data_IF_021510304680
#
_entry.id   IF_021510304680
#
_cell.length_a   1.000
_cell.length_b   1.000
_cell.length_c   1.000
_cell.angle_alpha   90.00
_cell.angle_beta   90.00
_cell.angle_gamma   90.00
#
_symmetry.space_group_name_H-M   'P 1'
#
loop_
_entity.id
_entity.type
_entity.pdbx_description
1 polymer ?
#
# COMPACT_ATOMS: atom_id res chain seq x y z
N UNK A 1 -74.85 -41.27 17.42
CA UNK A 1 -74.05 -39.75 18.55
C UNK A 1 -73.06 -39.14 17.95
N UNK A 2 -73.16 -37.97 17.75
CA UNK A 2 -73.43 -37.01 19.01
C UNK A 2 -72.24 -36.83 19.88
N UNK A 3 -71.17 -35.39 19.69
CA UNK A 3 -71.50 -33.84 19.04
C UNK A 3 -70.17 -33.34 18.47
N UNK A 4 -70.34 -32.32 18.00
CA UNK A 4 -70.39 -30.92 17.77
C UNK A 4 -69.02 -30.18 18.96
N UNK A 5 -68.44 -29.35 18.19
CA UNK A 5 -67.78 -28.25 18.97
C UNK A 5 -67.38 -27.13 18.40
N UNK A 6 -67.96 -26.04 18.34
CA UNK A 6 -67.40 -25.11 17.98
C UNK A 6 -66.64 -24.27 16.75
N UNK A 7 -66.91 -24.03 15.51
CA UNK A 7 -66.24 -22.98 14.74
C UNK A 7 -66.36 -21.15 15.66
N UNK A 8 -65.02 -20.67 16.77
CA UNK A 8 -65.36 -19.10 17.10
C UNK A 8 -63.87 -18.96 17.51
N UNK A 9 -62.88 -18.82 16.88
CA UNK A 9 -61.05 -18.26 15.91
C UNK A 9 -60.39 -17.70 15.83
N UNK A 10 -61.00 -17.73 14.23
CA UNK A 10 -60.50 -17.42 13.28
C UNK A 10 -60.69 -15.73 12.74
N UNK A 11 -61.30 -14.91 13.73
CA UNK A 11 -62.02 -13.63 13.19
C UNK A 11 -61.00 -12.70 14.21
N UNK A 12 -60.84 -12.96 15.30
CA UNK A 12 -60.14 -11.99 16.04
C UNK A 12 -58.71 -11.57 16.01
N UNK A 13 -57.87 -12.68 15.29
CA UNK A 13 -56.86 -12.67 14.73
C UNK A 13 -56.06 -11.73 13.56
N UNK A 14 -57.14 -11.72 12.72
CA UNK A 14 -57.09 -10.87 11.39
C UNK A 14 -57.37 -8.97 11.35
N UNK A 15 -58.05 -8.79 12.47
CA UNK A 15 -57.76 -7.31 12.92
C UNK A 15 -56.68 -6.81 13.63
N UNK A 16 -55.80 -7.45 14.02
CA UNK A 16 -54.73 -7.21 14.48
C UNK A 16 -53.68 -6.38 13.73
N UNK A 17 -53.19 -7.58 12.71
CA UNK A 17 -52.27 -7.79 12.28
C UNK A 17 -52.36 -6.36 11.00
N UNK A 18 -53.60 -5.58 10.60
CA UNK A 18 -53.78 -4.92 9.29
C UNK A 18 -53.26 -3.53 9.80
N UNK A 19 -53.75 -3.44 11.24
CA UNK A 19 -53.73 -2.05 11.54
C UNK A 19 -52.33 -1.66 11.90
N UNK A 20 -51.18 -2.43 11.98
CA UNK A 20 -49.42 -2.86 12.63
C UNK A 20 -48.77 -2.02 11.05
N UNK A 21 -49.43 -2.18 9.67
CA UNK A 21 -48.10 -2.53 8.55
C UNK A 21 -48.40 -1.33 8.29
N UNK A 22 -49.21 -0.41 8.24
CA UNK A 22 -49.76 1.02 7.19
C UNK A 22 -49.51 2.45 8.16
N UNK A 23 -48.56 2.16 8.94
CA UNK A 23 -48.21 3.65 9.80
C UNK A 23 -46.58 3.78 10.22
N UNK A 24 -46.14 2.72 9.26
CA UNK A 24 -44.46 3.08 9.58
C UNK A 24 -43.67 3.64 8.45
N UNK A 25 -43.80 3.76 7.40
CA UNK A 25 -43.48 3.67 5.73
C UNK A 25 -43.45 5.39 5.52
N UNK A 26 -44.14 6.06 6.26
CA UNK A 26 -43.87 8.02 5.57
C UNK A 26 -43.30 8.43 6.71
N UNK A 27 -42.65 8.21 7.95
CA UNK A 27 -41.51 9.41 8.40
C UNK A 27 -40.28 9.05 8.36
N UNK A 28 -39.34 8.11 7.85
CA UNK A 28 -38.36 7.41 7.50
C UNK A 28 -37.47 8.01 6.45
N UNK A 29 -38.49 8.31 5.54
CA UNK A 29 -37.75 9.29 4.41
C UNK A 29 -37.17 10.80 4.73
N UNK A 30 -37.77 11.07 5.79
CA UNK A 30 -37.83 13.10 5.76
C UNK A 30 -36.71 13.21 6.65
N UNK A 31 -36.16 12.37 7.99
CA UNK A 31 -35.23 11.99 8.66
C UNK A 31 -33.77 11.68 8.08
N UNK A 32 -34.14 10.51 7.29
CA UNK A 32 -32.64 10.39 6.35
C UNK A 32 -31.74 11.54 5.36
N UNK A 33 -33.04 12.31 4.66
CA UNK A 33 -32.38 13.62 4.12
C UNK A 33 -31.84 14.60 4.73
N UNK A 34 -32.23 15.17 6.10
CA UNK A 34 -31.89 15.74 6.56
C UNK A 34 -30.51 15.46 7.09
N UNK A 35 -30.15 14.33 8.10
CA UNK A 35 -29.02 13.40 8.31
C UNK A 35 -27.84 13.62 7.08
N UNK A 36 -28.14 13.08 5.73
CA UNK A 36 -27.58 13.16 5.03
C UNK A 36 -26.90 15.03 4.37
N UNK A 37 -28.25 15.73 4.07
CA UNK A 37 -27.77 17.36 4.30
C UNK A 37 -26.22 17.70 5.31
N UNK A 38 -26.56 16.75 6.58
CA UNK A 38 -25.84 17.80 7.78
C UNK A 38 -24.11 17.16 7.62
N UNK A 39 -24.30 15.84 6.90
CA UNK A 39 -23.02 15.23 6.81
C UNK A 39 -22.22 15.19 5.82
N UNK A 40 -22.81 15.91 4.77
CA UNK A 40 -22.10 16.18 3.25
C UNK A 40 -21.43 17.72 3.58
N UNK A 41 -22.07 18.88 4.07
CA UNK A 41 -21.90 19.95 4.55
C UNK A 41 -20.71 19.97 5.56
N UNK A 42 -20.63 19.28 6.63
CA UNK A 42 -19.22 19.11 7.05
C UNK A 42 -18.09 18.37 6.42
N UNK A 43 -18.17 17.76 5.82
CA UNK A 43 -17.42 16.76 4.91
C UNK A 43 -16.34 17.66 3.84
N UNK A 44 -17.60 18.84 3.63
CA UNK A 44 -16.81 19.12 2.16
C UNK A 44 -16.07 20.77 2.69
N UNK A 45 -16.34 21.63 4.18
CA UNK A 45 -15.84 22.24 5.11
C UNK A 45 -14.37 21.22 5.24
N UNK A 46 -13.91 20.68 5.81
CA UNK A 46 -12.92 19.48 6.38
C UNK A 46 -11.89 18.81 5.42
N UNK A 47 -12.38 19.01 4.19
CA UNK A 47 -11.59 18.74 3.03
C UNK A 47 -10.87 20.01 2.16
N UNK A 48 -11.68 21.13 2.54
CA UNK A 48 -10.78 22.43 1.92
C UNK A 48 -9.70 22.61 2.75
N UNK A 49 -9.94 22.94 4.16
CA UNK A 49 -8.48 22.76 5.31
C UNK A 49 -7.57 21.82 5.28
N UNK A 50 -7.77 20.53 4.25
CA UNK A 50 -6.53 19.30 5.13
C UNK A 50 -6.11 19.23 3.86
N UNK A 51 -5.82 20.26 2.88
CA UNK A 51 -5.16 19.63 1.24
C UNK A 51 -3.98 20.76 0.87
N UNK A 52 -2.83 21.17 2.12
CA UNK A 52 -2.10 22.25 2.13
C UNK A 52 -0.75 21.32 2.35
N UNK A 53 -0.81 20.36 3.01
CA UNK A 53 0.63 19.83 3.97
C UNK A 53 1.17 18.56 3.57
N UNK A 54 1.27 18.45 2.33
CA UNK A 54 2.36 17.76 2.18
C UNK A 54 2.93 17.35 0.73
N UNK A 55 4.25 17.07 0.83
CA UNK A 55 5.35 17.48 0.01
C UNK A 55 6.33 18.43 -0.39
N UNK A 56 7.24 18.74 0.81
CA UNK A 56 8.26 19.35 1.07
C UNK A 56 9.23 18.38 0.74
N UNK A 57 9.76 17.34 0.21
CA UNK A 57 10.87 16.18 0.10
C UNK A 57 11.43 16.98 -0.89
N UNK A 58 12.90 16.62 -0.24
CA UNK A 58 14.10 17.14 -1.27
C UNK A 58 14.53 18.13 -2.10
N UNK A 59 14.19 19.20 -1.52
CA UNK A 59 15.64 19.93 -1.75
C UNK A 59 15.78 21.19 -0.63
N UNK A 60 16.88 21.41 -0.04
CA UNK A 60 17.66 22.53 0.62
C UNK A 60 17.35 24.16 -0.24
N UNK A 61 15.98 24.14 0.21
CA UNK A 61 15.49 25.63 -0.29
C UNK A 61 15.49 26.53 0.45
N UNK A 62 16.77 27.01 0.98
CA UNK A 62 17.08 28.08 2.13
C UNK A 62 16.58 29.58 1.30
N UNK A 63 15.41 30.20 2.01
CA UNK A 63 15.58 31.43 1.46
C UNK A 63 16.51 33.26 1.97
N UNK A 64 16.42 33.80 1.86
CA UNK A 64 17.35 34.93 2.56
C UNK A 64 17.21 35.13 4.16
N UNK A 65 16.03 34.90 4.53
CA UNK A 65 16.27 35.24 5.78
C UNK A 65 16.31 34.09 6.49
N UNK A 66 15.99 32.74 6.54
CA UNK A 66 16.67 31.56 6.62
C UNK A 66 18.17 31.27 6.53
N UNK A 67 19.04 31.58 5.36
CA UNK A 67 20.33 32.14 5.56
C UNK A 67 20.82 32.77 6.53
N UNK A 68 20.37 34.05 6.80
CA UNK A 68 21.10 34.98 7.60
C UNK A 68 20.56 34.36 9.32
N UNK A 69 19.44 33.85 9.43
CA UNK A 69 19.37 33.50 10.96
C UNK A 69 19.32 32.11 11.15
N UNK A 70 20.33 31.22 10.16
CA UNK A 70 20.55 29.57 10.13
C UNK A 70 21.43 29.84 11.91
N UNK A 71 20.71 28.77 12.43
CA UNK A 71 21.96 27.36 13.64
C UNK A 71 22.49 26.79 12.48
N UNK A 72 23.91 27.09 11.85
CA UNK A 72 24.60 25.75 11.43
C UNK A 72 24.96 24.73 12.18
N UNK A 73 24.91 24.81 14.02
CA UNK A 73 25.05 23.88 14.32
C UNK A 73 23.89 22.62 14.30
N UNK A 74 22.76 23.27 14.49
CA UNK A 74 21.17 22.48 14.89
C UNK A 74 20.57 22.19 12.94
N UNK A 75 20.97 22.97 12.27
CA UNK A 75 21.12 21.98 10.57
C UNK A 75 22.07 20.85 10.46
N UNK A 76 22.72 20.94 11.46
CA UNK A 76 24.13 20.03 11.55
C UNK A 76 23.46 18.75 11.61
N UNK A 77 23.13 18.65 13.05
CA UNK A 77 22.67 17.89 13.93
C UNK A 77 21.53 17.30 13.25
N UNK A 78 20.18 18.13 12.53
CA UNK A 78 19.48 17.31 11.91
C UNK A 78 19.49 16.72 11.38
N UNK A 79 20.85 17.48 9.87
CA UNK A 79 21.17 16.20 8.73
C UNK A 79 22.07 15.06 9.70
N UNK A 80 22.71 15.26 10.72
CA UNK A 80 23.05 14.01 10.83
C UNK A 80 22.15 12.76 11.57
N UNK A 81 21.18 13.48 12.13
CA UNK A 81 20.10 12.76 12.53
C UNK A 81 19.49 11.84 11.43
N UNK A 82 19.28 12.92 10.47
CA UNK A 82 18.59 12.05 8.79
C UNK A 82 19.63 11.17 8.16
N UNK A 83 20.88 11.07 8.72
CA UNK A 83 22.01 10.14 7.72
C UNK A 83 22.34 10.36 6.37
N UNK A 84 22.53 11.99 6.44
CA UNK A 84 22.94 12.90 5.53
C UNK A 84 24.63 12.68 5.23
N UNK A 85 25.07 12.70 4.31
CA UNK A 85 26.53 13.00 4.64
C UNK A 85 26.62 14.20 4.66
N UNK A 86 28.21 15.06 5.40
CA UNK A 86 28.48 15.49 5.30
C UNK A 86 28.40 16.65 4.11
N UNK A 87 28.61 16.23 2.82
CA UNK A 87 28.47 16.68 2.10
C UNK A 87 27.35 17.37 1.16
N UNK A 88 26.31 17.52 1.86
CA UNK A 88 25.01 17.52 1.78
C UNK A 88 25.01 19.37 2.04
N UNK A 89 25.84 19.92 2.95
CA UNK A 89 26.18 21.15 3.02
C UNK A 89 26.51 21.80 2.03
N UNK A 90 26.77 21.43 0.59
CA UNK A 90 26.92 22.06 -0.23
C UNK A 90 25.73 22.14 -1.09
N UNK A 91 24.78 22.00 -0.74
CA UNK A 91 22.87 22.39 -0.98
C UNK A 91 22.98 23.56 -0.36
N UNK A 92 23.29 23.73 0.88
CA UNK A 92 23.18 25.38 1.80
C UNK A 92 24.26 26.45 1.29
N UNK A 93 25.12 26.06 0.87
CA UNK A 93 26.11 26.45 0.47
C UNK A 93 25.95 27.68 -1.25
N UNK A 94 25.28 27.08 -2.02
CA UNK A 94 24.53 27.17 -3.58
C UNK A 94 23.66 28.09 -2.96
N UNK A 95 22.64 27.44 -2.03
CA UNK A 95 21.26 28.07 -1.47
C UNK A 95 21.50 29.95 -1.43
N UNK A 96 22.51 29.63 0.04
CA UNK A 96 22.60 31.02 0.14
C UNK A 96 23.89 31.89 -0.38
N UNK A 97 24.92 31.22 -1.60
CA UNK A 97 25.29 32.27 -1.92
C UNK A 97 24.87 33.00 -2.92
N UNK A 98 23.85 33.01 -3.14
CA UNK A 98 22.48 34.03 -3.97
C UNK A 98 22.25 34.99 -3.28
N UNK A 99 22.65 35.21 -1.43
CA UNK A 99 22.80 36.14 -0.81
C UNK A 99 23.54 36.69 -0.22
N UNK A 100 25.19 36.34 -0.46
CA UNK A 100 26.23 37.03 0.16
C UNK A 100 26.56 35.92 1.14
N UNK A 101 25.67 34.95 1.81
CA UNK A 101 26.07 34.16 2.86
C UNK A 101 26.70 32.63 3.01
N UNK A 102 27.50 32.74 3.47
CA UNK A 102 28.61 31.74 3.96
C UNK A 102 28.16 30.63 4.56
N UNK A 103 27.36 29.43 4.55
CA UNK A 103 27.40 28.38 5.90
C UNK A 103 28.88 28.03 7.18
N UNK A 104 28.80 28.41 7.95
CA UNK A 104 29.84 27.87 8.74
C UNK A 104 30.07 26.44 9.18
N UNK A 105 30.89 26.11 8.62
CA UNK A 105 31.17 24.67 8.18
C UNK A 105 31.81 23.99 9.94
N UNK A 106 32.45 24.45 10.70
CA UNK A 106 32.78 24.18 11.96
C UNK A 106 31.56 23.50 12.69
N UNK A 107 30.90 24.98 12.75
CA UNK A 107 29.22 24.46 13.47
C UNK A 107 28.46 23.02 13.29
N UNK A 108 28.54 23.06 11.65
CA UNK A 108 28.02 22.26 10.85
C UNK A 108 28.11 20.94 11.02
N UNK A 109 29.63 20.39 11.11
CA UNK A 109 30.43 19.47 11.15
C UNK A 109 30.05 19.12 12.80
N UNK A 110 30.37 19.68 13.49
CA UNK A 110 30.26 19.76 14.80
C UNK A 110 28.48 19.24 15.63
N UNK A 111 27.80 19.77 14.77
CA UNK A 111 26.40 19.57 15.25
C UNK A 111 25.78 18.13 14.16
N UNK A 112 26.44 17.84 12.62
CA UNK A 112 25.92 16.95 12.39
C UNK A 112 27.23 15.29 12.60
N UNK A 113 28.49 15.73 13.66
CA UNK A 113 28.87 14.45 14.18
C UNK A 113 27.87 14.02 15.20
N UNK A 114 27.29 15.00 15.96
CA UNK A 114 26.35 14.78 16.85
C UNK A 114 25.15 14.14 16.57
N UNK A 115 24.48 14.67 15.39
CA UNK A 115 23.24 13.90 15.15
C UNK A 115 23.53 12.61 14.72
N UNK A 116 24.61 12.17 14.23
CA UNK A 116 24.91 11.45 13.60
C UNK A 116 25.27 9.92 15.24
N UNK A 117 25.05 10.29 16.08
CA UNK A 117 24.98 9.49 17.08
C UNK A 117 23.35 8.95 17.66
N UNK A 118 22.68 9.82 16.76
CA UNK A 118 21.09 9.53 16.74
C UNK A 118 21.05 8.50 16.01
N UNK A 119 21.39 8.54 14.34
CA UNK A 119 20.91 8.00 13.34
C UNK A 119 21.67 6.51 13.40
N UNK A 120 23.14 6.47 14.05
CA UNK A 120 23.92 5.17 13.67
C UNK A 120 23.83 4.45 14.96
N UNK A 121 22.27 3.75 14.92
CA UNK A 121 21.94 2.75 15.68
C UNK A 121 21.46 1.60 15.38
N UNK A 122 21.84 0.54 15.97
CA UNK A 122 20.69 -0.64 15.60
C UNK A 122 19.52 -0.57 15.13
N UNK A 123 18.62 -0.09 15.62
CA UNK A 123 17.00 -0.07 15.26
C UNK A 123 17.42 0.87 14.28
N UNK A 124 18.44 2.15 14.10
CA UNK A 124 17.91 2.84 12.49
C UNK A 124 18.63 2.04 11.36
N UNK A 125 19.43 0.98 11.84
CA UNK A 125 20.46 0.19 11.12
C UNK A 125 19.27 -0.82 10.72
N UNK A 126 18.88 -1.24 11.46
CA UNK A 126 17.35 -1.68 10.84
C UNK A 126 15.91 -1.73 10.13
N UNK A 127 16.04 -0.73 10.51
CA UNK A 127 14.34 -0.02 9.59
C UNK A 127 15.24 0.55 8.41
N UNK A 128 16.48 1.13 8.45
CA UNK A 128 16.75 1.42 7.10
C UNK A 128 17.07 -0.40 6.05
N UNK A 129 17.53 -0.90 6.62
CA UNK A 129 17.66 -2.13 5.96
C UNK A 129 16.52 -3.05 5.09
N UNK A 130 15.39 -2.76 6.48
CA UNK A 130 14.15 -3.53 6.19
C UNK A 130 13.27 -2.62 4.90
N UNK A 131 13.76 -1.45 4.88
CA UNK A 131 13.21 -0.13 3.81
C UNK A 131 14.04 -0.65 2.25
N UNK A 132 15.25 -0.92 2.26
CA UNK A 132 15.67 -1.43 1.39
C UNK A 132 16.98 -0.32 0.91
N UNK A 133 17.10 0.73 2.03
CA UNK A 133 17.72 2.20 2.02
C UNK A 133 18.96 1.68 1.62
N UNK A 134 20.02 2.69 0.76
CA UNK A 134 21.33 2.11 0.11
C UNK A 134 22.00 3.00 1.57
N UNK A 135 22.99 2.32 2.08
CA UNK A 135 24.02 2.74 3.61
C UNK A 135 25.34 3.36 2.55
N UNK A 136 25.51 4.84 2.68
CA UNK A 136 25.96 5.38 2.07
C UNK A 136 28.25 5.86 3.28
N UNK A 137 27.75 4.92 4.06
CA UNK A 137 28.60 4.61 5.34
C UNK A 137 28.85 6.58 5.65
N UNK A 138 28.16 6.91 6.37
CA UNK A 138 27.76 7.72 7.02
C UNK A 138 28.21 7.38 8.30
N UNK A 139 28.00 6.64 8.84
CA UNK A 139 28.55 6.23 10.49
C UNK A 139 30.13 5.77 10.60
N UNK A 140 30.90 7.14 12.26
CA UNK A 140 32.14 6.95 12.01
C UNK A 140 32.15 5.95 12.87
N UNK A 141 33.91 5.44 12.83
CA UNK A 141 33.88 4.17 13.12
C UNK A 141 33.79 3.07 14.58
N UNK A 142 33.31 4.03 15.27
CA UNK A 142 32.95 3.47 16.29
C UNK A 142 31.17 3.29 16.68
N UNK A 143 30.51 3.91 15.82
CA UNK A 143 29.10 3.46 15.34
C UNK A 143 28.30 2.61 14.75
N UNK A 144 29.45 2.71 13.47
CA UNK A 144 29.41 2.02 12.33
C UNK A 144 28.82 0.35 13.05
N UNK A 145 29.50 -0.30 13.50
CA UNK A 145 29.23 -1.63 13.60
C UNK A 145 27.94 -1.80 13.90
N UNK A 146 27.21 -1.19 15.46
CA UNK A 146 25.57 -0.90 15.75
C UNK A 146 24.74 -1.06 14.60
N UNK A 147 25.17 0.11 13.80
CA UNK A 147 24.58 0.51 12.64
C UNK A 147 24.19 -0.88 11.62
N UNK A 148 25.25 -1.64 11.43
CA UNK A 148 26.06 -2.50 9.93
C UNK A 148 24.80 -3.91 10.60
N UNK A 149 25.06 -4.22 12.31
CA UNK A 149 24.47 -5.42 12.21
C UNK A 149 22.61 -5.13 12.21
N UNK A 150 22.25 -3.92 12.69
CA UNK A 150 20.86 -4.31 12.17
C UNK A 150 20.55 -4.03 11.06
N UNK A 151 20.99 -3.07 10.55
CA UNK A 151 21.01 -3.10 8.65
C UNK A 151 21.06 -4.07 7.78
N UNK A 152 22.21 -5.04 8.94
CA UNK A 152 22.19 -6.61 7.64
C UNK A 152 20.94 -7.30 7.72
N UNK A 153 19.95 -7.41 9.11
CA UNK A 153 19.15 -8.31 9.05
C UNK A 153 18.16 -7.36 9.03
N UNK A 154 17.97 -6.04 8.87
CA UNK A 154 16.69 -5.43 8.06
C UNK A 154 16.99 -5.80 6.29
N UNK A 155 18.33 -5.88 5.82
CA UNK A 155 18.04 -6.08 4.76
C UNK A 155 18.06 -7.59 4.03
N UNK A 156 17.54 -8.46 5.59
CA UNK A 156 17.13 -10.22 5.06
C UNK A 156 15.09 -10.13 5.30
N UNK A 157 14.94 -8.68 5.86
CA UNK A 157 13.94 -8.48 5.97
C UNK A 157 13.06 -8.22 4.06
N UNK A 158 13.86 -7.42 3.87
CA UNK A 158 13.79 -6.36 2.90
C UNK A 158 13.43 -7.04 1.44
N UNK A 159 14.53 -8.32 1.31
CA UNK A 159 14.80 -9.35 0.16
C UNK A 159 13.80 -9.74 0.09
N UNK A 160 13.09 -10.77 1.05
CA UNK A 160 12.00 -11.69 1.55
C UNK A 160 10.86 -10.66 0.95
N UNK A 161 10.27 -9.85 1.54
CA UNK A 161 9.13 -8.69 1.50
C UNK A 161 9.02 -8.62 -0.26
N UNK A 162 10.91 -8.02 -0.76
CA UNK A 162 10.83 -7.56 -2.22
C UNK A 162 10.25 -8.43 -3.16
N UNK A 163 10.71 -10.19 -2.99
CA UNK A 163 10.66 -11.20 -3.51
C UNK A 163 8.78 -11.44 -3.31
N UNK A 164 8.26 -11.58 -2.66
CA UNK A 164 6.87 -11.43 -2.32
C UNK A 164 5.90 -10.95 -3.03
N UNK A 165 6.32 -9.57 -2.89
CA UNK A 165 5.85 -8.41 -3.71
C UNK A 165 5.76 -8.61 -5.16
N UNK A 166 6.84 -8.91 -5.80
CA UNK A 166 7.28 -9.42 -7.08
C UNK A 166 6.12 -10.74 -7.51
N UNK A 167 6.37 -11.76 -6.93
CA UNK A 167 5.65 -12.60 -6.86
C UNK A 167 3.83 -12.48 -7.55
N UNK A 168 4.08 -11.59 -5.99
CA UNK A 168 2.16 -11.19 -6.05
C UNK A 168 1.51 -10.33 -7.50
N UNK A 169 2.45 -9.68 -7.69
CA UNK A 169 2.86 -8.54 -8.81
C UNK A 169 2.17 -9.49 -10.30
N UNK A 170 3.67 -10.88 -10.62
CA UNK A 170 3.37 -11.88 -11.39
C UNK A 170 1.82 -12.59 -11.34
N UNK A 171 2.00 -13.30 -10.18
CA UNK A 171 0.67 -14.11 -9.79
C UNK A 171 -0.91 -13.32 -10.50
N UNK A 172 -0.92 -12.18 -10.05
CA UNK A 172 -2.10 -11.04 -10.57
C UNK A 172 -2.16 -10.78 -12.19
N UNK A 173 -1.18 -10.50 -12.74
CA UNK A 173 -0.55 -10.47 -13.92
C UNK A 173 -1.29 -12.17 -14.76
N UNK A 174 -1.02 -13.08 -14.31
CA UNK A 174 -0.87 -14.45 -14.72
C UNK A 174 -2.59 -14.61 -14.26
N UNK A 175 -3.32 -14.36 -13.34
CA UNK A 175 -4.58 -14.27 -13.40
C UNK A 175 -5.06 -13.59 -14.22
N UNK A 176 -4.99 -12.48 -14.83
CA UNK A 176 -5.33 -11.42 -15.55
C UNK A 176 -5.15 -12.34 -17.19
N UNK A 177 -4.22 -12.58 -17.47
CA UNK A 177 -3.59 -13.48 -18.32
C UNK A 177 -5.12 -14.53 -18.87
N UNK A 178 -5.25 -15.22 -17.57
CA UNK A 178 -6.24 -16.33 -17.53
C UNK A 178 -7.84 -15.82 -18.23
N UNK A 179 -8.24 -14.80 -17.16
CA UNK A 179 -9.30 -15.33 -17.47
C UNK A 179 -9.31 -14.27 -18.92
N UNK A 180 -8.96 -13.40 -19.83
CA UNK A 180 -8.54 -13.20 -20.60
C UNK A 180 -8.86 -14.49 -21.97
N UNK A 181 -7.62 -15.11 -21.42
CA UNK A 181 -7.72 -15.89 -22.87
C UNK A 181 -9.01 -17.27 -22.39
N UNK A 182 -9.48 -17.02 -20.95
CA UNK A 182 -10.41 -17.66 -20.99
C UNK A 182 -12.31 -17.36 -21.65
N UNK A 183 -12.25 -15.82 -21.55
CA UNK A 183 -13.33 -15.21 -22.50
C UNK A 183 -12.63 -15.30 -23.92
N UNK A 184 -12.08 -15.31 -24.50
CA UNK A 184 -11.46 -15.99 -25.79
C UNK A 184 -11.93 -17.13 -26.00
N UNK A 185 -11.63 -18.10 -25.24
CA UNK A 185 -11.70 -19.52 -25.51
C UNK A 185 -13.56 -19.63 -25.83
N UNK A 186 -14.25 -19.22 -24.83
CA UNK A 186 -15.49 -18.87 -24.43
C UNK A 186 -16.50 -18.27 -26.36
N UNK A 187 -15.68 -17.00 -26.51
CA UNK A 187 -16.04 -16.54 -27.80
C UNK A 187 -16.13 -17.53 -29.08
N UNK A 188 -14.41 -18.18 -28.72
CA UNK A 188 -14.31 -19.17 -30.15
C UNK A 188 -15.17 -20.27 -30.45
N UNK A 189 -15.48 -20.55 -29.19
CA UNK A 189 -16.39 -22.08 -28.94
C UNK A 189 -18.41 -21.64 -29.24
N UNK A 190 -18.71 -20.22 -28.96
CA UNK A 190 -19.72 -19.80 -29.40
C UNK A 190 -19.24 -19.53 -30.60
N UNK A 191 -18.91 -19.34 -31.49
CA UNK A 191 -18.84 -18.86 -32.97
C UNK A 191 -18.22 -20.44 -33.75
N UNK A 192 -18.22 -21.44 -33.25
CA UNK A 192 -17.93 -22.85 -33.58
C UNK A 192 -19.30 -23.23 -33.66
N UNK A 193 -20.58 -22.74 -33.19
CA UNK A 193 -21.90 -23.37 -32.72
C UNK A 193 -22.59 -22.60 -33.64
N UNK A 194 -22.36 -21.50 -34.22
CA UNK A 194 -23.38 -20.49 -34.84
C UNK A 194 -23.23 -20.84 -36.55
N UNK A 195 -24.55 -21.18 -37.32
CA UNK A 195 -24.83 -21.88 -38.62
C UNK A 195 -23.96 -21.05 -39.76
N UNK A 196 -23.64 -19.90 -39.73
CA UNK A 196 -23.38 -18.83 -40.23
C UNK A 196 -22.04 -19.66 -40.46
N UNK A 197 -20.98 -20.26 -39.79
CA UNK A 197 -19.56 -20.39 -39.54
C UNK A 197 -19.39 -20.99 -40.95
N UNK A 198 -18.13 -20.93 -41.83
CA UNK A 198 -17.81 -21.82 -42.95
C UNK A 198 -16.47 -22.72 -42.57
N UNK A 199 -17.00 -23.71 -42.91
CA UNK A 199 -16.41 -24.92 -42.59
C UNK A 199 -14.42 -24.39 -43.11
N UNK A 200 -14.30 -23.75 -43.38
CA UNK A 200 -12.62 -23.47 -43.37
C UNK A 200 -12.49 -22.68 -42.01
N UNK A 201 -13.34 -22.05 -41.54
CA UNK A 201 -13.39 -20.82 -40.32
C UNK A 201 -13.60 -22.07 -38.97
N UNK A 202 -14.58 -23.06 -39.43
CA UNK A 202 -14.74 -23.65 -38.07
C UNK A 202 -12.90 -25.04 -37.89
N UNK A 203 -12.44 -25.37 -39.01
CA UNK A 203 -11.73 -25.70 -38.86
C UNK A 203 -10.32 -24.93 -38.14
N UNK A 204 -10.16 -23.83 -38.51
CA UNK A 204 -9.33 -22.65 -37.74
C UNK A 204 -9.61 -22.46 -36.13
N UNK A 205 -11.10 -22.83 -36.13
CA UNK A 205 -11.64 -22.27 -34.58
C UNK A 205 -11.11 -23.40 -33.29
N UNK A 206 -11.52 -24.68 -34.29
CA UNK A 206 -10.62 -26.34 -33.76
C UNK A 206 -9.64 -26.62 -33.25
N UNK A 207 -8.56 -25.71 -33.99
CA UNK A 207 -7.26 -25.05 -33.64
C UNK A 207 -6.79 -24.46 -32.83
N UNK A 208 -7.69 -23.25 -33.04
CA UNK A 208 -7.40 -22.00 -32.33
C UNK A 208 -8.00 -22.29 -30.51
N UNK A 209 -8.89 -23.11 -30.38
CA UNK A 209 -9.92 -23.55 -28.83
C UNK A 209 -9.01 -24.56 -28.68
N UNK A 210 -8.25 -25.42 -29.00
CA UNK A 210 -7.42 -26.41 -28.69
C UNK A 210 -6.16 -25.49 -28.14
N UNK A 211 -5.19 -24.90 -28.85
CA UNK A 211 -4.41 -24.36 -28.90
C UNK A 211 -4.81 -23.10 -27.08
N UNK A 212 -5.78 -22.18 -27.20
CA UNK A 212 -6.06 -21.43 -25.93
C UNK A 212 -6.36 -22.68 -24.68
N UNK A 213 -6.99 -23.95 -24.77
CA UNK A 213 -7.17 -24.91 -23.52
C UNK A 213 -5.79 -24.74 -23.04
N UNK A 214 -4.74 -25.55 -23.84
CA UNK A 214 -3.19 -26.15 -23.73
C UNK A 214 -2.65 -24.30 -22.50
N UNK A 215 -3.14 -23.38 -23.11
CA UNK A 215 -2.37 -22.50 -22.34
C UNK A 215 -3.42 -22.10 -21.39
N UNK A 216 -4.29 -22.07 -21.10
CA UNK A 216 -5.38 -21.79 -20.10
C UNK A 216 -4.22 -23.21 -18.63
N UNK A 217 -4.16 -24.45 -19.35
CA UNK A 217 -3.81 -25.52 -17.98
C UNK A 217 -2.34 -25.13 -17.97
N UNK A 218 -1.83 -24.94 -18.80
CA UNK A 218 0.18 -24.32 -18.12
C UNK A 218 -0.23 -23.00 -16.99
N UNK A 219 -1.40 -21.81 -17.78
CA UNK A 219 -0.95 -20.85 -16.76
C UNK A 219 -1.61 -21.43 -15.18
N UNK A 220 -2.48 -21.86 -15.06
CA UNK A 220 -3.09 -22.88 -14.11
C UNK A 220 -2.01 -23.09 -13.37
N UNK A 221 -1.73 -23.80 -13.63
CA UNK A 221 -0.31 -25.17 -13.14
C UNK A 221 0.93 -23.89 -12.42
N UNK A 222 1.27 -22.65 -13.20
CA UNK A 222 1.82 -21.28 -13.19
C UNK A 222 1.43 -21.11 -11.79
N UNK A 223 -0.31 -20.06 -12.17
CA UNK A 223 -0.79 -19.89 -11.16
C UNK A 223 -0.37 -20.39 -9.47
N UNK A 224 -0.90 -22.08 -9.44
CA UNK A 224 -0.76 -22.60 -8.31
C UNK A 224 0.78 -22.92 -7.85
N UNK A 225 2.10 -22.94 -8.70
CA UNK A 225 3.13 -22.88 -7.64
C UNK A 225 3.38 -21.35 -7.50
N UNK A 226 3.35 -20.35 -8.42
CA UNK A 226 3.25 -19.05 -7.72
C UNK A 226 2.88 -19.10 -6.14
N UNK A 227 1.62 -19.15 -6.48
CA UNK A 227 0.72 -19.62 -4.70
C UNK A 227 1.88 -20.16 -3.67
N UNK A 228 2.03 -21.21 -4.23
CA UNK A 228 2.62 -22.26 -2.86
C UNK A 228 3.90 -21.42 -3.02
N UNK A 229 4.93 -20.83 -3.87
CA UNK A 229 5.85 -20.07 -3.49
C UNK A 229 6.04 -18.70 -2.22
N UNK A 230 5.25 -17.87 -2.47
CA UNK A 230 4.73 -16.91 -1.94
C UNK A 230 4.03 -17.59 -0.55
N UNK A 231 3.31 -18.33 -0.73
CA UNK A 231 3.32 -19.44 0.59
C UNK A 231 4.29 -19.13 1.58
N UNK A 232 5.09 -19.71 1.34
CA UNK A 232 7.08 -20.35 1.53
C UNK A 232 7.63 -19.19 2.07
N UNK A 233 7.56 -17.99 1.41
CA UNK A 233 7.85 -16.97 1.37
C UNK A 233 7.20 -15.98 2.29
N UNK A 234 6.14 -15.73 2.89
CA UNK A 234 5.29 -15.33 3.67
C UNK A 234 6.09 -16.27 4.94
N UNK A 235 6.04 -17.65 4.72
CA UNK A 235 6.39 -18.52 6.34
C UNK A 235 7.91 -17.77 6.39
N UNK A 236 9.14 -17.55 5.70
CA UNK A 236 10.05 -17.70 5.88
C UNK A 236 10.21 -16.21 6.34
N UNK A 237 8.89 -15.08 6.07
CA UNK A 237 8.92 -13.85 6.74
C UNK A 237 8.79 -13.47 8.29
N UNK A 238 7.41 -14.77 8.67
CA UNK A 238 7.12 -14.96 9.60
C UNK A 238 8.50 -15.30 10.53
N UNK A 239 9.03 -16.56 10.21
CA UNK A 239 10.48 -16.92 10.95
C UNK A 239 11.10 -15.75 11.07
N UNK A 240 11.40 -14.81 9.96
CA UNK A 240 12.65 -14.27 10.49
C UNK A 240 11.83 -12.98 11.77
N UNK A 241 10.05 -12.82 11.91
CA UNK A 241 9.63 -11.79 12.62
C UNK A 241 9.92 -12.32 14.22
N UNK A 242 9.82 -13.84 14.16
CA UNK A 242 9.94 -14.81 15.63
C UNK A 242 11.06 -14.35 16.01
N UNK A 243 12.37 -14.28 14.99
CA UNK A 243 13.46 -14.49 15.19
C UNK A 243 13.94 -12.76 15.76
N UNK A 244 14.03 -12.00 14.99
CA UNK A 244 14.02 -10.66 15.14
C UNK A 244 13.41 -9.59 15.72
N UNK A 245 12.11 -9.66 16.11
CA UNK A 245 10.35 -9.36 16.13
C UNK A 245 10.58 -8.23 17.35
N UNK A 246 12.01 -8.16 17.99
CA UNK A 246 11.72 -7.44 19.01
C UNK A 246 13.15 -5.95 18.91
N UNK A 247 13.48 -6.34 18.07
CA UNK A 247 14.31 -4.83 17.18
C UNK A 247 13.71 -3.80 16.62
N UNK A 248 12.53 -3.72 16.60
CA UNK A 248 11.90 -2.69 15.96
C UNK A 248 11.25 -1.97 17.28
#
# INVERSE_FOLDING_TARGET
>A
MGRGFSAFGDLFMARIWYGYVHNSAANKGKRMSFIISQIVSSCLTLLIFGSALFLTGGCAKMDASQCRNADWEIIGFEDGSAGRLPSYLSNYRKACAKYDIIPELDFYLRGHANGLIEFCTETNGFLSGKKGLEYNGVCPRGLSDNFLAGYQIGLRFYIVSSAIDKMEFCLRNEQKKLKELRKELRHKEEMLIQDSTSESDRRRLLNETKDARLKIERLEKKIFHTRKDIQMKQYEYEQLSIQYGSQG
#
